data_IF_090696192618
#
_entry.id   IF_090696192618
#
_cell.length_a   1.000
_cell.length_b   1.000
_cell.length_c   1.000
_cell.angle_alpha   90.00
_cell.angle_beta   90.00
_cell.angle_gamma   90.00
#
_symmetry.space_group_name_H-M   'P 1'
#
loop_
_entity.id
_entity.type
_entity.pdbx_description
1 polymer ?
#
# COMPACT_ATOMS: atom_id res chain seq x y z
N UNK A 1 19.06 -17.58 5.77
CA UNK A 1 18.51 -17.61 4.36
C UNK A 1 17.39 -18.34 4.50
N UNK A 2 17.23 -19.90 4.88
CA UNK A 2 16.41 -20.60 4.87
C UNK A 2 14.62 -19.80 5.25
N UNK A 3 14.40 -19.05 7.00
CA UNK A 3 13.25 -18.80 7.17
C UNK A 3 12.91 -17.62 5.96
N UNK A 4 13.62 -17.00 5.09
CA UNK A 4 13.23 -15.79 4.09
C UNK A 4 12.85 -16.76 3.14
N UNK A 5 13.13 -17.58 2.53
CA UNK A 5 12.63 -18.23 1.38
C UNK A 5 11.72 -19.25 1.35
N UNK A 6 11.36 -19.91 3.36
CA UNK A 6 10.10 -20.38 3.54
C UNK A 6 8.89 -20.10 3.33
N UNK A 7 9.09 -17.91 4.22
CA UNK A 7 8.32 -17.26 4.36
C UNK A 7 8.32 -16.73 2.74
N UNK A 8 8.37 -16.85 1.97
CA UNK A 8 8.25 -16.54 0.64
C UNK A 8 7.16 -17.38 -0.55
N UNK A 9 7.64 -18.78 -0.33
CA UNK A 9 7.44 -19.58 -0.56
C UNK A 9 5.76 -20.34 0.25
N UNK A 10 6.14 -20.19 1.33
CA UNK A 10 4.46 -20.67 2.11
C UNK A 10 3.53 -19.58 2.08
N UNK A 11 3.83 -18.36 2.57
CA UNK A 11 2.87 -17.19 2.75
C UNK A 11 2.34 -16.65 1.43
N UNK A 12 3.45 -16.12 0.29
CA UNK A 12 3.43 -15.18 -0.58
C UNK A 12 2.75 -16.19 -1.67
N UNK A 13 3.73 -17.07 -2.04
CA UNK A 13 2.82 -17.77 -3.25
C UNK A 13 0.87 -17.99 -3.01
N UNK A 14 0.77 -18.81 -1.82
CA UNK A 14 -0.56 -19.43 -1.83
C UNK A 14 -1.91 -17.79 -1.57
N UNK A 15 -1.07 -16.67 -0.99
CA UNK A 15 -1.91 -15.46 -0.97
C UNK A 15 -1.83 -14.56 -2.17
N UNK A 16 -1.35 -15.01 -3.02
CA UNK A 16 -1.47 -14.18 -4.66
C UNK A 16 -1.89 -15.09 -5.81
N UNK A 17 -1.90 -16.46 -5.26
CA UNK A 17 -2.34 -16.96 -6.01
C UNK A 17 -4.45 -17.53 -5.53
N UNK A 18 -4.47 -17.40 -4.47
CA UNK A 18 -5.96 -17.00 -3.88
C UNK A 18 -6.72 -15.93 -4.57
N UNK A 19 -5.63 -14.52 -4.66
CA UNK A 19 -5.96 -13.09 -4.53
C UNK A 19 -6.42 -13.42 -6.39
N UNK A 20 -5.45 -13.58 -6.97
CA UNK A 20 -5.68 -13.30 -8.51
C UNK A 20 -6.59 -14.52 -9.11
N UNK A 21 -7.00 -15.51 -8.00
CA UNK A 21 -7.99 -16.96 -8.91
C UNK A 21 -9.22 -16.26 -8.24
N UNK A 22 -9.27 -15.02 -7.26
CA UNK A 22 -10.70 -14.39 -7.18
C UNK A 22 -10.80 -13.44 -8.18
N UNK A 23 -9.95 -12.59 -8.05
CA UNK A 23 -9.88 -11.84 -9.49
C UNK A 23 -10.44 -11.96 -10.89
N UNK A 24 -9.37 -13.05 -11.17
CA UNK A 24 -9.78 -13.57 -12.40
C UNK A 24 -11.48 -13.74 -12.55
N UNK A 25 -12.39 -14.72 -11.76
CA UNK A 25 -13.47 -14.99 -11.32
C UNK A 25 -14.24 -14.14 -11.41
N UNK A 26 -13.92 -12.66 -10.65
CA UNK A 26 -14.67 -11.60 -10.78
C UNK A 26 -14.90 -10.95 -12.25
N UNK A 27 -13.42 -10.76 -12.66
CA UNK A 27 -13.43 -10.48 -14.50
C UNK A 27 -14.19 -11.41 -14.83
N UNK A 28 -13.98 -13.02 -15.21
CA UNK A 28 -14.66 -13.24 -16.52
C UNK A 28 -16.05 -13.67 -16.10
N UNK A 29 -16.74 -13.50 -14.91
CA UNK A 29 -18.35 -13.43 -14.60
C UNK A 29 -18.71 -11.82 -14.64
N UNK A 30 -17.88 -10.92 -15.56
CA UNK A 30 -18.67 -9.62 -15.93
C UNK A 30 -19.14 -8.77 -14.63
N UNK A 31 -18.83 -9.19 -13.31
CA UNK A 31 -19.13 -8.42 -12.49
C UNK A 31 -18.66 -7.05 -12.22
N UNK A 32 -16.84 -6.96 -12.39
CA UNK A 32 -16.09 -6.12 -12.28
C UNK A 32 -16.65 -4.61 -13.13
N UNK A 33 -17.00 -4.68 -14.60
CA UNK A 33 -18.12 -3.67 -16.12
C UNK A 33 -19.23 -3.55 -15.07
N UNK A 34 -19.70 -4.02 -14.01
CA UNK A 34 -21.13 -3.71 -13.64
C UNK A 34 -20.67 -2.77 -12.49
N UNK A 35 -19.82 -3.17 -11.15
CA UNK A 35 -19.49 -2.23 -10.70
C UNK A 35 -18.84 -1.05 -11.17
N UNK A 36 -17.84 -0.87 -12.15
CA UNK A 36 -17.43 0.45 -12.49
C UNK A 36 -19.02 1.45 -13.30
N UNK A 37 -20.11 0.37 -13.67
CA UNK A 37 -21.17 1.45 -13.87
C UNK A 37 -21.79 1.91 -12.65
N UNK A 38 -22.19 1.22 -11.91
CA UNK A 38 -22.54 1.52 -10.53
C UNK A 38 -22.36 2.92 -10.17
N UNK A 39 -20.62 2.49 -9.74
CA UNK A 39 -19.99 3.60 -8.94
C UNK A 39 -19.12 4.75 -9.92
N UNK A 40 -19.30 4.73 -11.36
CA UNK A 40 -19.08 5.84 -12.08
C UNK A 40 -19.56 7.18 -11.41
N UNK A 41 -20.55 7.22 -11.25
CA UNK A 41 -21.02 8.32 -10.69
C UNK A 41 -20.28 8.97 -9.01
N UNK A 42 -19.80 8.08 -8.35
CA UNK A 42 -19.12 8.38 -7.17
C UNK A 42 -17.71 8.76 -7.53
N UNK A 43 -17.12 7.88 -8.77
CA UNK A 43 -15.86 8.72 -8.81
C UNK A 43 -15.58 9.69 -9.39
N UNK A 44 -16.58 9.96 -10.12
CA UNK A 44 -16.97 11.36 -10.81
C UNK A 44 -16.72 12.83 -10.01
N UNK A 45 -17.64 12.44 -8.80
CA UNK A 45 -17.11 13.06 -7.67
C UNK A 45 -16.16 13.77 -7.45
N UNK A 46 -14.92 12.46 -7.09
CA UNK A 46 -13.85 12.52 -6.61
C UNK A 46 -12.82 13.13 -8.19
N UNK A 47 -13.49 12.72 -9.24
CA UNK A 47 -12.76 13.83 -10.59
C UNK A 47 -11.75 12.24 -10.89
N UNK A 48 -12.55 11.28 -11.11
CA UNK A 48 -12.14 10.35 -11.73
C UNK A 48 -12.97 9.24 -12.78
N UNK A 49 -11.85 8.34 -13.19
CA UNK A 49 -13.14 7.88 -14.19
C UNK A 49 -13.65 6.21 -13.51
N UNK A 50 -14.78 5.73 -13.53
CA UNK A 50 -15.24 4.59 -13.18
C UNK A 50 -14.26 3.57 -13.30
N UNK A 51 -13.91 3.15 -14.32
CA UNK A 51 -12.63 2.25 -14.86
C UNK A 51 -11.39 2.23 -13.41
N UNK A 52 -11.30 3.08 -12.58
CA UNK A 52 -10.03 3.58 -11.54
C UNK A 52 -10.68 2.73 -10.33
N UNK A 53 -11.87 2.18 -10.49
CA UNK A 53 -12.31 1.05 -9.19
C UNK A 53 -11.48 -0.26 -9.06
N UNK A 54 -12.08 -0.46 -10.58
CA UNK A 54 -10.92 -1.66 -10.50
C UNK A 54 -9.29 -2.39 -9.68
N UNK A 55 -8.59 -1.38 -10.39
CA UNK A 55 -7.66 -0.78 -9.83
C UNK A 55 -7.32 -0.47 -8.29
N UNK A 56 -8.14 0.54 -7.92
CA UNK A 56 -8.17 0.45 -6.26
C UNK A 56 -9.07 -0.50 -5.73
N UNK A 57 -9.77 -1.69 -6.21
CA UNK A 57 -10.50 -2.38 -5.06
C UNK A 57 -9.03 -3.30 -5.02
N UNK A 58 -7.82 -3.76 -6.50
CA UNK A 58 -6.77 -4.35 -6.16
C UNK A 58 -5.75 -3.75 -5.28
N UNK A 59 -5.81 -2.93 -4.90
CA UNK A 59 -4.74 -1.98 -4.29
C UNK A 59 -4.89 -2.10 -2.38
N UNK A 60 -6.35 -3.29 -2.31
CA UNK A 60 -6.52 -3.38 -0.67
C UNK A 60 -5.97 -4.54 -0.63
N UNK A 61 -5.42 -5.32 -1.87
CA UNK A 61 -4.42 -6.40 -1.65
C UNK A 61 -3.30 -6.62 -1.83
N UNK A 62 -2.45 -5.63 -2.88
CA UNK A 62 -1.71 -5.20 -3.34
C UNK A 62 -0.91 -4.03 -4.11
N UNK A 63 -0.03 -3.35 -3.75
CA UNK A 63 0.09 -2.19 -4.56
C UNK A 63 0.78 -2.65 -6.30
N UNK A 64 1.58 -3.56 -6.25
CA UNK A 64 2.33 -3.94 -7.39
C UNK A 64 1.00 -4.52 -8.26
N UNK A 65 0.39 -5.43 -8.26
CA UNK A 65 -0.94 -5.69 -9.31
C UNK A 65 -1.86 -4.67 -9.60
N UNK A 66 -1.82 -3.42 -8.33
CA UNK A 66 -2.58 -2.17 -8.67
C UNK A 66 -2.04 -1.45 -9.43
N UNK A 67 -0.89 -0.94 -9.57
CA UNK A 67 -0.35 -0.25 -10.55
C UNK A 67 -0.42 -0.82 -11.86
N UNK A 68 0.17 -2.01 -11.95
CA UNK A 68 -0.12 -2.93 -13.31
C UNK A 68 -1.53 -2.52 -14.06
N UNK A 69 -2.98 -2.79 -13.00
CA UNK A 69 -4.11 -2.68 -13.34
C UNK A 69 -4.12 -1.22 -13.92
N UNK A 70 -3.54 -0.27 -13.91
CA UNK A 70 -3.64 0.79 -14.02
C UNK A 70 -3.21 1.19 -15.36
N UNK A 71 -2.87 0.29 -16.48
CA UNK A 71 -3.19 0.27 -18.12
C UNK A 71 -4.09 0.30 -18.22
N UNK A 72 -4.93 0.01 -17.78
CA UNK A 72 -6.69 -0.26 -18.53
C UNK A 72 -6.81 1.26 -18.94
N UNK A 73 -6.77 2.08 -18.23
CA UNK A 73 -7.17 3.54 -18.67
C UNK A 73 -6.15 4.55 -19.31
N UNK A 74 -6.93 4.88 -20.37
CA UNK A 74 -5.84 5.62 -21.62
C UNK A 74 -4.89 6.61 -21.20
N UNK A 75 -6.18 7.27 -20.57
CA UNK A 75 -4.90 9.10 -20.09
C UNK A 75 -4.39 8.67 -18.80
N UNK A 76 -2.49 8.88 -19.55
CA UNK A 76 -1.66 9.13 -18.85
C UNK A 76 -1.77 10.22 -17.69
N UNK A 77 -2.99 11.04 -17.54
CA UNK A 77 -2.68 11.68 -16.38
C UNK A 77 -3.68 11.25 -15.11
N UNK A 78 -5.21 10.09 -15.79
CA UNK A 78 -5.59 9.49 -14.68
C UNK A 78 -5.08 8.33 -13.82
N UNK A 79 -3.98 7.73 -14.98
CA UNK A 79 -2.93 6.96 -14.39
C UNK A 79 -2.12 7.57 -13.52
N UNK A 80 -1.59 8.62 -13.37
CA UNK A 80 -0.70 9.28 -12.81
C UNK A 80 -1.55 9.29 -10.98
N UNK A 81 -3.15 10.01 -11.10
CA UNK A 81 -3.35 10.35 -10.09
C UNK A 81 -3.84 9.00 -9.12
N UNK A 82 -4.03 8.05 -10.43
CA UNK A 82 -4.89 7.04 -9.52
C UNK A 82 -3.38 6.15 -8.81
N UNK A 83 -2.55 5.89 -9.25
CA UNK A 83 -1.43 5.27 -8.98
C UNK A 83 -0.72 6.38 -7.64
N UNK A 84 -1.29 7.34 -7.87
CA UNK A 84 -1.14 8.55 -6.65
C UNK A 84 -1.71 7.53 -5.09
N UNK A 85 -3.22 8.03 -5.64
CA UNK A 85 -4.17 7.12 -4.44
C UNK A 85 -4.16 6.23 -3.96
N UNK A 86 -3.81 4.93 -5.06
CA UNK A 86 -3.26 3.69 -4.60
C UNK A 86 -2.37 3.41 -3.76
N UNK A 87 -1.10 4.03 -3.87
CA UNK A 87 0.24 4.07 -2.78
C UNK A 87 0.07 4.84 -1.76
N UNK A 88 -0.68 6.06 -1.15
CA UNK A 88 -0.71 6.71 -0.38
C UNK A 88 -2.02 6.96 0.71
N UNK A 89 -3.31 6.25 0.33
CA UNK A 89 -4.03 6.15 0.64
C UNK A 89 -4.61 4.76 0.81
N UNK A 90 -4.69 3.98 -0.01
CA UNK A 90 -5.50 2.41 0.36
C UNK A 90 -4.08 1.15 0.53
N UNK A 91 -4.74 1.35 1.89
CA UNK A 91 -3.84 0.44 2.86
C UNK A 91 -4.12 -1.29 1.72
N UNK A 92 -2.76 -1.86 1.63
CA UNK A 92 -2.26 -2.65 1.55
C UNK A 92 -2.90 -3.69 2.29
N UNK A 93 -3.02 -4.94 1.70
CA UNK A 93 -3.38 -6.44 3.23
C UNK A 93 -2.20 -6.17 4.27
N UNK A 94 -0.69 -5.94 3.74
CA UNK A 94 0.19 -5.60 5.17
C UNK A 94 -0.40 -4.95 5.62
N UNK A 95 -0.76 -3.41 5.47
CA UNK A 95 -0.75 -2.64 6.35
C UNK A 95 -2.57 -2.64 7.20
N UNK A 96 -3.16 -3.31 6.07
CA UNK A 96 -4.80 -3.70 7.06
C UNK A 96 -3.87 -4.80 7.95
N UNK A 97 -3.41 -5.48 7.96
CA UNK A 97 -2.83 -6.68 9.05
C UNK A 97 -1.96 -5.67 9.97
N UNK A 98 -1.36 -4.78 9.86
CA UNK A 98 -0.64 -4.06 10.49
C UNK A 98 -1.50 -2.85 11.49
N UNK A 99 -2.61 -2.56 10.96
CA UNK A 99 -3.37 -1.36 12.02
C UNK A 99 -4.34 -2.33 12.57
N UNK A 100 -4.67 -3.11 12.41
CA UNK A 100 -5.77 -4.32 12.70
C UNK A 100 -4.82 -4.88 14.58
N UNK A 101 -3.89 -5.36 13.78
CA UNK A 101 -2.68 -6.52 14.88
C UNK A 101 -1.93 -5.12 15.82
N UNK A 102 -1.86 -4.33 15.42
CA UNK A 102 -1.01 -3.22 16.26
C UNK A 102 -2.54 -2.16 17.05
N UNK A 103 -3.42 -1.27 16.52
CA UNK A 103 -4.34 -1.07 16.98
C UNK A 103 -5.86 -1.34 17.57
N UNK A 104 -5.92 -2.11 16.29
CA UNK A 104 -7.41 -3.17 16.56
C UNK A 104 -7.08 -4.31 17.89
N UNK A 105 -6.07 -4.66 18.39
CA UNK A 105 -5.51 -5.45 19.27
C UNK A 105 -5.63 -4.78 20.50
N UNK A 106 -5.68 -3.31 20.63
CA UNK A 106 -4.47 -2.73 21.85
C UNK A 106 -5.95 -1.98 22.53
N UNK A 107 -6.01 -0.92 21.43
CA UNK A 107 -6.95 0.36 21.22
C UNK A 107 -8.82 0.00 21.13
N UNK A 108 -8.70 -1.14 20.50
CA UNK A 108 -10.35 -1.00 19.90
C UNK A 108 -10.44 -1.11 18.81
N UNK A 109 -11.96 -1.60 18.19
CA UNK A 109 -12.44 -1.27 17.01
C UNK A 109 -12.75 0.45 16.57
N UNK A 110 -12.64 1.19 17.32
CA UNK A 110 -13.06 2.68 16.81
C UNK A 110 -11.80 3.18 16.83
N UNK A 111 -10.51 3.26 16.78
CA UNK A 111 -9.42 3.31 16.54
C UNK A 111 -9.02 2.64 15.16
N UNK A 112 -9.28 1.89 14.78
CA UNK A 112 -9.18 1.31 13.52
C UNK A 112 -10.01 1.56 12.57
N UNK A 113 -11.29 2.10 13.23
CA UNK A 113 -12.33 2.63 11.98
C UNK A 113 -11.86 4.22 11.98
N UNK A 114 -11.20 5.00 12.77
CA UNK A 114 -10.31 6.53 12.79
C UNK A 114 -9.81 6.31 11.50
N UNK A 115 -8.30 5.45 11.43
CA UNK A 115 -7.81 4.93 10.85
C UNK A 115 -7.97 4.84 9.25
N UNK A 116 -8.94 4.05 9.35
CA UNK A 116 -9.86 3.84 7.59
C UNK A 116 -10.54 5.31 6.95
N UNK A 117 -11.43 5.58 8.27
CA UNK A 117 -11.79 6.96 8.02
C UNK A 117 -10.84 7.71 7.42
N UNK A 118 -9.50 8.45 8.43
CA UNK A 118 -8.36 9.03 7.94
C UNK A 118 -8.44 9.19 6.07
N UNK A 119 -7.74 7.36 6.28
CA UNK A 119 -7.62 6.69 4.86
C UNK A 119 -8.76 7.09 3.66
N UNK A 120 -9.90 6.57 3.79
CA UNK A 120 -10.91 7.40 2.71
C UNK A 120 -11.05 8.77 2.86
N UNK A 121 -10.91 9.39 3.33
CA UNK A 121 -10.48 11.56 3.45
C UNK A 121 -9.46 11.77 3.12
N UNK A 122 -8.43 11.10 2.86
CA UNK A 122 -7.15 11.56 2.07
C UNK A 122 -7.67 10.87 0.33
N UNK A 123 -7.93 9.41 0.10
CA UNK A 123 -8.33 9.49 -1.04
C UNK A 123 -9.53 10.72 -1.37
N UNK A 124 -10.79 10.94 -1.10
CA UNK A 124 -11.25 12.18 -1.37
C UNK A 124 -10.67 13.03 -1.71
N UNK A 125 -10.03 13.75 -0.60
CA UNK A 125 -8.82 14.93 -0.44
C UNK A 125 -7.98 15.06 -1.98
N UNK A 126 -6.83 13.54 -2.21
CA UNK A 126 -5.72 13.53 -3.07
C UNK A 126 -6.86 13.71 -4.45
N UNK A 127 -7.93 12.49 -4.85
CA UNK A 127 -8.70 12.40 -5.62
C UNK A 127 -9.08 14.24 -6.13
N UNK A 128 -9.62 14.84 -5.23
CA UNK A 128 -10.39 16.31 -5.78
C UNK A 128 -8.83 17.29 -6.26
N UNK A 129 -7.72 17.29 -4.83
CA UNK A 129 -6.76 17.85 -5.38
C UNK A 129 -6.18 17.93 -6.40
N UNK A 130 -5.79 16.40 -6.93
CA UNK A 130 -4.86 16.49 -7.78
C UNK A 130 -5.67 16.61 -9.66
N UNK A 131 -7.30 16.21 -9.43
CA UNK A 131 -7.99 16.19 -10.02
C UNK A 131 -7.53 17.89 -10.34
N UNK A 132 -7.89 19.17 -9.76
CA UNK A 132 -8.10 20.11 -9.68
C UNK A 132 -6.42 20.86 -10.22
N UNK A 133 -5.19 20.01 -9.58
CA UNK A 133 -4.11 20.39 -10.04
C UNK A 133 -3.64 20.21 -11.43
N UNK A 134 -3.95 18.97 -11.80
CA UNK A 134 -3.77 18.49 -13.72
C UNK A 134 -4.59 18.99 -14.71
N UNK A 135 -4.20 19.52 -15.49
CA UNK A 135 -5.16 20.05 -16.58
C UNK A 135 -5.81 18.80 -17.24
N UNK A 136 -6.76 18.94 -18.19
CA UNK A 136 -8.25 18.69 -18.06
C UNK A 136 -7.91 17.96 -19.39
N UNK A 137 -7.85 16.36 -19.79
CA UNK A 137 -8.04 15.79 -20.94
C UNK A 137 -9.19 14.79 -20.78
N UNK A 138 -10.07 15.08 -22.13
CA UNK A 138 -11.52 14.49 -22.40
C UNK A 138 -11.05 12.87 -22.37
N UNK A 139 -11.73 12.13 -21.27
CA UNK A 139 -11.36 10.14 -21.35
C UNK A 139 -13.39 10.26 -22.01
N UNK A 140 -13.26 9.40 -22.81
CA UNK A 140 -14.45 9.22 -23.59
C UNK A 140 -14.69 7.48 -22.74
N UNK A 141 -15.95 7.76 -21.72
CA UNK A 141 -16.29 5.95 -21.45
C UNK A 141 -16.98 5.54 -22.84
N UNK A 142 -16.52 4.79 -23.27
CA UNK A 142 -17.12 4.01 -24.34
C UNK A 142 -17.12 2.34 -23.27
N UNK A 143 -17.82 1.62 -22.82
CA UNK A 143 -17.65 0.65 -22.38
C UNK A 143 -19.35 0.40 -22.50
N UNK A 144 -18.61 -0.53 -22.98
CA UNK A 144 -20.79 -1.61 -24.09
C UNK A 144 -20.36 -2.33 -22.56
N UNK A 145 -21.29 -2.39 -22.03
CA UNK A 145 -21.55 -3.44 -20.77
C UNK A 145 -21.63 -4.99 -21.05
N UNK A 146 -20.87 -5.90 -20.96
CA UNK A 146 -20.49 -7.17 -21.51
C UNK A 146 -21.65 -7.59 -20.32
N UNK A 147 -22.52 -8.73 -21.08
CA UNK A 147 -23.65 -9.44 -20.54
C UNK A 147 -22.32 -10.70 -19.16
N UNK A 148 -23.59 -11.11 -18.60
CA UNK A 148 -23.22 -11.49 -17.33
C UNK A 148 -22.47 -13.07 -18.15
N UNK A 149 -21.51 -13.52 -17.72
CA UNK A 149 -21.10 -15.07 -18.64
C UNK A 149 -20.50 -15.69 -17.46
N UNK A 150 -20.78 -17.10 -17.88
CA UNK A 150 -20.50 -17.97 -16.78
C UNK A 150 -19.35 -18.60 -16.91
N UNK A 151 -18.26 -17.95 -15.82
CA UNK A 151 -16.67 -18.10 -15.99
C UNK A 151 -16.27 -19.32 -16.60
N UNK A 152 -15.43 -19.57 -17.52
CA UNK A 152 -14.79 -20.48 -17.79
C UNK A 152 -13.61 -21.22 -16.71
N UNK A 153 -13.58 -22.06 -16.62
CA UNK A 153 -12.01 -22.69 -15.37
C UNK A 153 -10.72 -22.95 -16.22
N UNK A 154 -10.90 -22.92 -17.26
CA UNK A 154 -9.64 -22.99 -18.16
C UNK A 154 -9.14 -21.28 -18.58
N UNK A 155 -9.90 -20.29 -18.73
CA UNK A 155 -9.29 -19.24 -18.84
C UNK A 155 -8.92 -18.32 -17.31
N UNK A 156 -9.91 -18.80 -16.54
CA UNK A 156 -9.27 -18.44 -14.86
C UNK A 156 -8.05 -19.29 -14.67
N UNK A 157 -7.48 -20.01 -15.01
CA UNK A 157 -6.73 -20.57 -14.51
C UNK A 157 -5.09 -20.37 -15.45
N UNK A 158 -5.25 -20.39 -16.55
CA UNK A 158 -4.63 -19.41 -17.67
C UNK A 158 -4.11 -18.21 -16.82
N UNK A 159 -5.28 -17.12 -17.08
CA UNK A 159 -4.72 -15.69 -16.39
C UNK A 159 -4.34 -15.75 -14.93
N UNK A 160 -4.60 -16.35 -14.31
CA UNK A 160 -4.26 -16.30 -13.04
C UNK A 160 -2.69 -17.23 -12.93
N UNK A 161 -2.37 -18.20 -13.63
CA UNK A 161 -0.79 -18.42 -14.27
C UNK A 161 0.39 -17.50 -14.53
N UNK A 162 -0.65 -16.87 -15.95
CA UNK A 162 0.54 -15.53 -16.41
C UNK A 162 0.67 -14.71 -15.66
N UNK A 163 -0.73 -14.28 -14.88
CA UNK A 163 -0.21 -13.12 -13.72
C UNK A 163 0.65 -13.37 -12.63
N UNK A 164 0.88 -14.75 -12.30
CA UNK A 164 1.52 -15.22 -10.87
C UNK A 164 2.95 -15.34 -11.79
N UNK A 165 3.34 -15.62 -12.66
CA UNK A 165 4.43 -15.79 -13.64
C UNK A 165 5.38 -14.55 -13.96
N UNK A 166 4.40 -13.45 -13.96
CA UNK A 166 4.91 -12.26 -14.01
C UNK A 166 5.13 -11.45 -13.06
N UNK A 167 4.23 -11.69 -12.10
CA UNK A 167 4.76 -11.25 -10.52
C UNK A 167 6.21 -11.66 -10.32
N UNK A 168 6.16 -13.20 -10.39
CA UNK A 168 7.76 -14.02 -9.80
C UNK A 168 9.03 -13.30 -10.95
N UNK A 169 8.37 -13.02 -11.77
CA UNK A 169 9.91 -12.59 -12.96
C UNK A 169 10.31 -11.09 -12.12
N UNK A 170 9.20 -9.95 -11.98
CA UNK A 170 9.50 -8.91 -11.97
C UNK A 170 10.12 -8.63 -10.26
N UNK A 171 8.81 -9.23 -9.15
CA UNK A 171 9.60 -9.14 -7.52
C UNK A 171 10.30 -9.86 -6.68
N UNK A 172 10.37 -10.91 -7.20
CA UNK A 172 11.11 -12.12 -6.69
C UNK A 172 12.79 -11.21 -6.68
N UNK A 173 13.26 -11.42 -7.75
CA UNK A 173 14.39 -10.59 -7.78
C UNK A 173 14.93 -9.35 -6.95
N UNK A 174 13.95 -8.45 -7.02
CA UNK A 174 13.93 -7.06 -6.75
C UNK A 174 13.98 -7.85 -4.59
N UNK A 175 12.77 -8.49 -4.46
CA UNK A 175 12.89 -8.88 -2.93
C UNK A 175 14.05 -9.75 -2.36
N UNK A 176 14.84 -10.52 -3.48
CA UNK A 176 16.01 -11.17 -2.89
C UNK A 176 17.41 -10.30 -2.76
N UNK A 177 16.98 -9.67 -3.62
CA UNK A 177 18.58 -8.35 -4.06
C UNK A 177 18.20 -7.18 -2.66
N UNK A 178 17.25 -6.73 -2.45
CA UNK A 178 16.65 -5.93 -1.95
C UNK A 178 17.02 -6.47 -0.10
N UNK A 179 16.88 -8.01 0.77
CA UNK A 179 16.56 -8.49 1.23
C UNK A 179 18.51 -8.65 2.09
N UNK A 180 19.04 -9.13 0.69
CA UNK A 180 20.49 -9.43 1.17
C UNK A 180 21.41 -8.00 1.11
N UNK A 181 20.62 -7.27 0.59
CA UNK A 181 21.26 -5.93 0.71
C UNK A 181 21.12 -5.14 1.71
N UNK A 182 20.15 -5.48 2.87
CA UNK A 182 19.45 -4.73 4.13
C UNK A 182 20.69 -5.97 5.30
N UNK A 183 20.82 -7.18 4.55
CA UNK A 183 21.56 -7.94 6.04
C UNK A 183 22.76 -7.24 5.98
N UNK A 184 23.56 -6.80 4.70
CA UNK A 184 24.89 -6.46 4.56
C UNK A 184 24.94 -4.71 5.30
N UNK A 185 23.95 -4.22 5.04
CA UNK A 185 23.66 -2.59 5.92
C UNK A 185 23.53 -2.95 6.55
N UNK A 186 23.07 -3.62 7.48
CA UNK A 186 22.72 -3.82 8.93
C UNK A 186 24.16 -4.68 9.55
N UNK A 187 24.75 -5.42 8.43
CA UNK A 187 25.87 -5.86 9.62
C UNK A 187 27.13 -4.84 9.61
N UNK A 188 27.51 -3.85 8.51
CA UNK A 188 28.10 -3.04 8.43
C UNK A 188 27.96 -1.98 9.70
N UNK A 189 26.78 -1.86 10.35
CA UNK A 189 26.26 -0.35 10.94
C UNK A 189 25.68 0.37 10.72
N UNK A 190 25.61 0.78 9.44
CA UNK A 190 25.37 2.16 8.81
C UNK A 190 23.87 2.27 8.83
N UNK A 191 23.08 1.30 9.21
CA UNK A 191 21.96 1.63 9.52
C UNK A 191 21.31 2.52 10.94
N UNK A 192 22.36 2.28 12.14
CA UNK A 192 22.87 2.93 13.35
C UNK A 192 22.71 4.69 12.90
N UNK A 193 23.89 4.87 12.02
CA UNK A 193 24.72 5.83 11.52
C UNK A 193 23.00 6.76 10.91
N UNK A 194 22.04 6.02 9.57
CA UNK A 194 21.35 6.34 9.51
C UNK A 194 20.11 6.81 10.29
N UNK A 195 19.72 6.19 11.97
CA UNK A 195 18.83 6.15 12.54
C UNK A 195 19.23 7.45 13.79
N UNK A 196 20.18 7.88 13.59
CA UNK A 196 20.45 8.93 14.84
C UNK A 196 20.04 10.61 14.07
N UNK A 197 19.96 10.55 12.89
CA UNK A 197 19.55 11.97 12.40
C UNK A 197 18.09 11.90 12.47
N UNK A 198 17.18 10.64 12.07
CA UNK A 198 16.37 10.24 11.97
C UNK A 198 15.74 10.24 13.72
N UNK A 199 16.18 9.88 14.48
CA UNK A 199 15.68 10.29 15.59
C UNK A 199 14.79 11.74 16.30
N UNK A 200 15.54 12.43 15.88
CA UNK A 200 15.54 13.87 15.89
C UNK A 200 13.63 14.18 15.55
N UNK A 201 13.24 13.37 14.44
CA UNK A 201 12.39 13.51 13.64
C UNK A 201 11.39 13.13 14.14
N UNK A 202 11.53 11.23 14.54
CA UNK A 202 10.65 10.53 15.27
C UNK A 202 10.00 10.80 16.38
N UNK A 203 10.93 10.87 17.69
CA UNK A 203 10.70 11.56 18.78
C UNK A 203 10.13 12.71 19.19
N UNK A 204 10.99 14.06 18.35
CA UNK A 204 10.22 15.62 18.03
C UNK A 204 9.20 15.73 17.16
N UNK A 205 9.17 14.73 16.40
CA UNK A 205 7.62 15.48 15.83
C UNK A 205 6.48 14.42 16.16
N UNK A 206 7.05 12.97 15.56
CA UNK A 206 6.33 11.81 15.67
C UNK A 206 5.81 10.93 17.28
N UNK A 207 6.43 11.49 17.97
CA UNK A 207 6.55 11.26 19.64
C UNK A 207 6.61 9.70 20.20
N UNK A 208 7.67 9.16 18.88
CA UNK A 208 7.84 7.78 19.17
C UNK A 208 9.04 7.44 19.37
N UNK A 209 9.18 5.98 20.13
CA UNK A 209 10.68 6.20 20.40
C UNK A 209 11.17 5.55 19.11
N UNK A 210 12.55 6.10 19.03
CA UNK A 210 13.60 5.88 18.21
C UNK A 210 13.84 5.24 17.53
N UNK A 211 13.67 3.42 18.24
CA UNK A 211 13.56 2.32 17.92
C UNK A 211 12.17 2.05 16.93
N UNK A 212 11.49 2.54 16.97
CA UNK A 212 10.42 2.57 15.53
C UNK A 212 11.60 2.57 14.36
N UNK A 213 11.87 3.62 14.39
CA UNK A 213 12.63 3.88 13.30
C UNK A 213 13.21 2.93 12.28
N UNK A 214 13.67 1.63 13.25
CA UNK A 214 14.18 0.54 11.94
C UNK A 214 13.43 -0.19 12.17
N UNK A 215 12.41 -0.40 12.65
CA UNK A 215 10.78 -0.85 11.92
C UNK A 215 10.29 -0.15 10.89
N UNK A 216 10.50 1.12 10.58
CA UNK A 216 10.16 2.17 9.29
C UNK A 216 10.72 1.90 8.11
N UNK A 217 12.09 1.60 8.46
CA UNK A 217 13.20 1.28 7.46
C UNK A 217 12.98 0.18 6.60
N UNK A 218 12.73 -0.71 7.70
CA UNK A 218 12.83 -2.13 7.18
C UNK A 218 11.13 -2.65 6.48
N UNK A 219 10.52 -1.21 6.90
CA UNK A 219 9.06 -1.28 6.18
C UNK A 219 9.57 -1.23 5.02
N UNK A 220 9.73 -0.19 4.51
CA UNK A 220 10.29 0.00 3.38
C UNK A 220 10.53 -0.86 2.29
N UNK A 221 10.79 -1.74 2.58
CA UNK A 221 11.47 -3.23 1.92
C UNK A 221 10.40 -4.04 2.16
N UNK A 222 10.17 -4.26 3.52
CA UNK A 222 8.87 -5.41 3.51
C UNK A 222 7.91 -5.16 4.69
N UNK A 223 6.56 -5.01 4.02
CA UNK A 223 5.91 -4.07 5.25
C UNK A 223 4.68 -5.23 5.93
N UNK A 224 4.76 -6.34 5.53
CA UNK A 224 4.24 -7.41 6.46
C UNK A 224 5.43 -7.96 7.44
N UNK A 225 6.32 -7.43 7.48
CA UNK A 225 7.56 -8.12 8.37
C UNK A 225 7.53 -6.93 9.64
N UNK A 226 7.53 -5.46 9.21
CA UNK A 226 7.66 -4.36 10.25
C UNK A 226 6.87 -4.74 11.57
N UNK A 227 5.65 -5.40 11.51
CA UNK A 227 5.09 -5.81 13.04
C UNK A 227 5.48 -6.93 13.46
N UNK A 228 6.33 -7.73 12.78
CA UNK A 228 6.97 -8.87 13.27
C UNK A 228 8.01 -8.07 13.81
N UNK A 229 8.81 -7.52 13.44
CA UNK A 229 9.95 -6.78 13.66
C UNK A 229 10.17 -5.85 15.07
N UNK A 230 8.73 -5.09 15.12
CA UNK A 230 8.43 -4.67 16.18
C UNK A 230 8.29 -5.63 17.43
N UNK A 231 7.74 -6.72 17.40
CA UNK A 231 7.64 -7.81 18.37
C UNK A 231 8.98 -8.30 18.70
N UNK A 232 9.26 -8.77 17.94
CA UNK A 232 10.68 -8.63 17.94
C UNK A 232 12.00 -7.86 18.69
N UNK A 233 12.20 -6.74 18.34
CA UNK A 233 12.76 -5.42 18.69
C UNK A 233 12.98 -5.30 20.46
N UNK A 234 11.06 -4.96 20.59
CA UNK A 234 10.69 -5.53 22.12
C UNK A 234 10.55 -6.62 23.34
N UNK A 235 11.07 -7.65 22.16
CA UNK A 235 11.27 -8.91 22.85
C UNK A 235 9.64 -9.23 23.55
N UNK A 236 8.53 -8.89 23.58
CA UNK A 236 7.16 -8.97 23.76
C UNK A 236 6.10 -8.69 22.97
N UNK A 237 5.30 -10.17 22.75
CA UNK A 237 3.96 -10.29 22.34
C UNK A 237 2.92 -8.78 22.41
N UNK A 238 3.22 -8.62 23.78
CA UNK A 238 2.11 -7.70 23.97
C UNK A 238 2.87 -5.85 23.81
N UNK A 239 2.38 -5.57 22.90
CA UNK A 239 2.98 -4.16 22.19
C UNK A 239 2.35 -2.87 23.35
N UNK A 240 1.45 -3.28 24.24
CA UNK A 240 0.86 -2.34 25.27
C UNK A 240 1.49 -2.15 26.43
N UNK A 241 2.13 -2.96 26.56
CA UNK A 241 3.49 -2.78 27.95
C UNK A 241 5.15 -1.92 27.97
N UNK A 242 5.11 -1.66 26.51
CA UNK A 242 6.21 -0.87 26.01
C UNK A 242 5.50 0.27 25.28
N UNK A 243 4.54 0.63 24.39
CA UNK A 243 3.87 1.68 24.11
C UNK A 243 2.41 1.86 24.36
N UNK A 244 1.93 3.36 23.95
CA UNK A 244 0.61 3.88 24.81
C UNK A 244 -0.13 3.64 23.03
N UNK A 245 -1.35 3.55 23.16
CA UNK A 245 -2.13 3.09 22.19
C UNK A 245 -1.98 4.18 21.42
N UNK A 246 -2.14 5.30 21.47
CA UNK A 246 -1.59 6.73 20.78
C UNK A 246 -0.22 6.46 19.78
N UNK A 247 0.86 5.46 20.46
CA UNK A 247 1.59 5.85 20.03
C UNK A 247 1.77 5.35 19.05
N UNK A 248 0.90 3.67 18.97
CA UNK A 248 0.48 2.62 18.06
C UNK A 248 -0.23 2.95 17.05
N UNK A 249 -1.03 3.81 17.41
CA UNK A 249 -2.08 4.75 16.62
C UNK A 249 -1.53 5.45 15.21
N UNK A 250 -0.64 6.20 15.90
CA UNK A 250 0.29 7.24 14.74
C UNK A 250 1.57 6.30 14.36
N UNK A 251 2.20 5.57 14.36
CA UNK A 251 2.61 4.19 13.88
C UNK A 251 1.71 3.63 12.65
N UNK A 252 0.92 2.86 12.89
CA UNK A 252 0.01 2.26 12.37
C UNK A 252 -0.13 3.44 10.89
N UNK A 253 -0.69 4.66 11.13
CA UNK A 253 -0.81 5.61 11.03
C UNK A 253 -0.08 5.93 9.55
N UNK A 254 1.40 6.15 9.92
CA UNK A 254 2.27 6.41 9.20
C UNK A 254 2.46 5.65 8.47
N UNK A 255 2.99 3.69 9.21
CA UNK A 255 2.94 2.31 8.07
C UNK A 255 1.91 2.52 6.79
N UNK A 256 0.67 3.01 6.88
CA UNK A 256 -0.05 3.10 5.97
C UNK A 256 -0.05 4.06 4.80
N UNK A 257 0.38 5.04 5.33
CA UNK A 257 0.37 6.06 4.26
C UNK A 257 1.73 6.36 3.56
N UNK A 258 2.99 5.69 4.66
CA UNK A 258 3.76 5.93 3.85
C UNK A 258 4.54 4.92 2.64
N UNK A 259 6.18 5.23 2.42
CA UNK A 259 6.49 5.12 0.81
C UNK A 259 6.06 3.47 1.09
N UNK A 260 5.73 3.31 -0.66
CA UNK A 260 5.44 2.37 -1.36
C UNK A 260 6.94 0.92 -1.29
N UNK A 261 6.06 -0.24 -0.96
CA UNK A 261 7.44 -1.37 -0.62
C UNK A 261 8.09 -1.21 -2.07
N UNK A 262 9.40 -1.73 -1.65
CA UNK A 262 10.56 -1.90 -2.83
C UNK A 262 9.89 -2.50 -4.65
N UNK A 263 8.97 -3.26 -4.25
CA UNK A 263 8.50 -3.90 -5.78
C UNK A 263 7.59 -2.94 -6.02
N UNK A 264 6.79 -2.35 -5.31
CA UNK A 264 6.25 -1.39 -5.79
C UNK A 264 6.50 0.04 -6.50
N UNK A 265 7.81 0.57 -5.97
CA UNK A 265 8.64 1.37 -6.27
C UNK A 265 9.35 0.83 -7.75
N UNK A 266 9.55 -0.12 -8.01
CA UNK A 266 10.48 -0.90 -9.12
C UNK A 266 9.47 -0.86 -10.16
N UNK A 267 7.86 -1.09 -9.95
CA UNK A 267 6.68 -1.42 -10.82
C UNK A 267 6.30 0.24 -11.15
N UNK A 268 6.44 0.88 -10.21
CA UNK A 268 6.17 2.43 -10.46
C UNK A 268 7.17 2.70 -11.30
N UNK A 269 8.11 3.19 -11.51
CA UNK A 269 9.36 3.44 -12.34
C UNK A 269 9.23 2.76 -13.96
N UNK A 270 8.59 1.70 -13.79
CA UNK A 270 8.36 1.22 -15.01
C UNK A 270 7.31 1.92 -15.45
N UNK A 271 5.96 1.97 -15.03
CA UNK A 271 5.05 2.35 -15.51
C UNK A 271 4.64 4.22 -15.89
N UNK A 272 5.37 4.70 -14.67
CA UNK A 272 5.02 6.08 -14.50
C UNK A 272 6.24 6.77 -14.65
N UNK A 273 7.48 5.91 -14.74
CA UNK A 273 8.96 6.60 -15.09
C UNK A 273 9.66 7.07 -13.94
N UNK A 274 10.58 7.76 -13.92
CA UNK A 274 11.82 7.90 -12.77
C UNK A 274 11.51 9.51 -12.01
N UNK A 275 11.38 10.17 -13.16
CA UNK A 275 10.68 11.54 -12.69
C UNK A 275 9.41 11.83 -11.84
N UNK A 276 8.45 10.62 -12.33
CA UNK A 276 7.02 11.15 -11.90
C UNK A 276 7.11 9.38 -10.30
N UNK A 277 7.28 8.73 -10.45
CA UNK A 277 7.35 8.20 -9.43
C UNK A 277 8.51 8.30 -7.88
N UNK A 278 9.40 9.34 -8.40
CA UNK A 278 10.56 9.77 -7.24
C UNK A 278 9.68 11.09 -6.53
N UNK A 279 8.76 12.06 -7.46
CA UNK A 279 7.88 12.96 -7.37
C UNK A 279 6.31 12.40 -6.27
N UNK A 280 6.33 10.92 -6.63
CA UNK A 280 5.01 10.28 -5.46
C UNK A 280 5.58 9.97 -4.82
N UNK A 281 6.90 8.78 -4.62
CA UNK A 281 7.67 8.76 -3.42
C UNK A 281 7.68 9.54 -2.35
N UNK A 282 8.35 10.83 -2.62
CA UNK A 282 8.49 11.90 -1.88
C UNK A 282 7.29 12.55 -1.48
N UNK A 283 6.04 12.84 -2.46
CA UNK A 283 5.18 12.93 -1.47
C UNK A 283 4.44 12.68 -0.52
N UNK A 284 4.53 11.04 -0.55
CA UNK A 284 4.19 10.20 0.01
C UNK A 284 4.83 10.15 1.63
N UNK A 285 6.20 10.20 1.53
CA UNK A 285 6.99 10.85 2.81
C UNK A 285 6.63 11.86 3.63
N UNK A 286 6.54 13.02 2.56
CA UNK A 286 5.92 14.18 3.28
C UNK A 286 4.97 14.47 4.04
N UNK A 287 3.81 13.46 3.10
CA UNK A 287 2.43 13.03 3.58
C UNK A 287 2.24 12.07 4.98
N UNK A 288 2.94 11.77 5.10
CA UNK A 288 3.27 10.33 6.22
C UNK A 288 3.51 10.82 7.44
N UNK A 289 4.56 11.59 7.04
CA UNK A 289 5.54 12.86 8.15
C UNK A 289 4.73 13.98 8.65
N UNK A 290 3.57 14.59 7.90
CA UNK A 290 2.52 15.83 8.40
C UNK A 290 1.21 14.90 8.90
N UNK A 291 0.76 13.86 8.33
CA UNK A 291 0.01 12.88 9.00
C UNK A 291 -0.02 12.43 10.65
N UNK A 292 1.08 11.91 10.63
CA UNK A 292 1.84 11.51 11.98
C UNK A 292 2.10 12.41 13.02
N UNK A 293 2.30 13.21 12.81
CA UNK A 293 2.56 14.25 13.55
C UNK A 293 1.49 15.24 13.94
N UNK A 294 -0.02 15.68 13.36
CA UNK A 294 -0.69 16.08 13.62
C UNK A 294 -1.39 15.01 14.04
N UNK A 295 -1.12 13.40 13.73
CA UNK A 295 -1.93 12.30 14.36
C UNK A 295 -1.74 12.76 16.06
N UNK A 296 0.13 12.60 16.41
CA UNK A 296 0.59 12.53 17.53
C UNK A 296 0.47 14.31 18.46
N UNK A 297 0.29 15.53 17.49
CA UNK A 297 -0.22 16.78 18.29
C UNK A 297 -1.67 16.19 18.67
N UNK A 298 -2.74 16.28 17.87
CA UNK A 298 -3.97 15.95 18.28
C UNK A 298 -4.12 15.25 19.36
N UNK A 299 -3.18 13.89 19.98
CA UNK A 299 -3.30 12.83 21.21
C UNK A 299 -2.77 13.94 22.64
N UNK A 300 -1.53 15.10 21.59
CA UNK A 300 -1.05 15.66 23.28
C UNK A 300 -1.94 16.65 23.36
N UNK A 301 -3.21 17.38 23.12
CA UNK A 301 -4.08 18.55 23.21
C UNK A 301 -5.57 18.01 23.85
N UNK A 302 -5.71 16.49 23.35
CA UNK A 302 -6.84 15.99 24.31
C UNK A 302 -6.51 14.89 25.29
#
# INVERSE_FOLDING_TARGET
MDLSIQAILAIVVPYILLFYLILALLEDSGYLPRVVVLLDGVMHKIGLHGQAIIPMLVGMGCNVPAILATRVIESRREKLILGTIIIMAIPCSAQMAVIIGTVGNYGGIVYVLAILGILLGLVLILGRLLHKAIKFEPTSLMIEIPDLSVPRVDNILKKTWMRIKEFFVIAFPILLIGSIALELLNAYGVLDMLVEPLAFFTEGWLGLPAIIIVALVFGVLRKEMSFQLLVVLFGTANLATVMTVEQLFVFALVMATFMPCMSAFAVMIREYGLKDTLKMSFASIVLAFTLGGMANFLFQVF
#
